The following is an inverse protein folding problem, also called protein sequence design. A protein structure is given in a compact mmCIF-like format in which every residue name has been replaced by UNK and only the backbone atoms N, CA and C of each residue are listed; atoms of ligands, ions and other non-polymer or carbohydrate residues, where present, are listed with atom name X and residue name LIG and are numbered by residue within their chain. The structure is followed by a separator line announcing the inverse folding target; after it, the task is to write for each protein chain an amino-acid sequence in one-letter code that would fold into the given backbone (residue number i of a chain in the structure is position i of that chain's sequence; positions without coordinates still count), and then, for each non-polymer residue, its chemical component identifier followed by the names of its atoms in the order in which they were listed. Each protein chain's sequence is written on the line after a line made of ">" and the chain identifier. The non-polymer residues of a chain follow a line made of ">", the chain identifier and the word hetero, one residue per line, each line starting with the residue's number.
data_IF_255737527268
#
_entry.id   IF_255737527268
#
_cell.length_a   1.000
_cell.length_b   1.000
_cell.length_c   1.000
_cell.angle_alpha   90.00
_cell.angle_beta   90.00
_cell.angle_gamma   90.00
#
_symmetry.space_group_name_H-M   'P 1'
#
loop_
_entity.id
_entity.type
_entity.pdbx_description
1 polymer ?
#
# COMPACT_ATOMS: atom_id res chain seq x y z
N UNK A 1 13.76 -21.66 5.93
CA UNK A 1 12.67 -21.33 6.64
C UNK A 1 12.82 -20.40 7.18
N UNK A 2 12.29 -19.39 7.26
CA UNK A 2 12.01 -18.39 8.58
C UNK A 2 11.18 -18.69 9.26
N UNK A 3 11.71 -18.53 10.56
CA UNK A 3 10.45 -18.97 12.04
C UNK A 3 9.43 -18.15 11.92
N UNK A 4 8.30 -18.34 12.04
CA UNK A 4 7.03 -17.24 12.16
C UNK A 4 7.25 -17.03 13.71
N UNK A 5 6.95 -16.11 14.46
CA UNK A 5 7.27 -15.74 15.83
C UNK A 5 5.83 -15.73 16.21
N UNK A 6 5.28 -16.13 16.55
CA UNK A 6 3.82 -16.52 17.29
C UNK A 6 2.95 -15.46 17.75
N UNK A 7 3.67 -14.00 18.06
CA UNK A 7 3.14 -13.06 18.57
C UNK A 7 2.84 -11.87 17.54
N UNK A 8 2.29 -12.33 16.26
CA UNK A 8 1.85 -11.12 15.61
C UNK A 8 0.61 -10.48 15.76
N UNK A 9 0.44 -9.20 16.51
CA UNK A 9 -1.09 -8.50 16.08
C UNK A 9 -0.94 -7.95 14.87
N UNK A 10 -1.70 -7.77 14.99
CA UNK A 10 -2.55 -6.68 13.89
C UNK A 10 -1.60 -5.90 14.37
N UNK A 11 -1.15 -4.57 15.18
CA UNK A 11 -0.63 -3.62 15.68
C UNK A 11 0.87 -3.97 15.01
N UNK A 12 1.10 -5.01 15.83
CA UNK A 12 3.08 -5.47 15.67
C UNK A 12 2.99 -5.46 14.17
N UNK A 13 2.18 -5.94 13.43
CA UNK A 13 2.70 -5.95 11.66
C UNK A 13 2.47 -4.79 11.30
N UNK A 14 1.26 -4.05 11.30
CA UNK A 14 1.14 -2.56 10.28
C UNK A 14 2.33 -1.90 10.98
N UNK A 15 2.45 -1.80 12.12
CA UNK A 15 3.70 -0.73 12.70
C UNK A 15 5.35 -1.24 12.21
N UNK A 16 5.35 -2.18 11.47
CA UNK A 16 6.74 -2.76 11.30
C UNK A 16 6.68 -2.58 9.78
N UNK A 17 5.62 -2.90 9.15
CA UNK A 17 5.93 -2.92 7.65
C UNK A 17 5.70 -1.34 7.25
N UNK A 18 4.70 -0.25 8.20
CA UNK A 18 4.83 1.32 7.75
C UNK A 18 6.21 1.84 6.96
N UNK A 19 7.15 1.48 7.65
CA UNK A 19 8.65 1.77 6.91
C UNK A 19 8.89 1.38 5.48
N UNK A 20 8.32 0.35 4.79
CA UNK A 20 8.23 -0.50 3.97
C UNK A 20 7.50 -0.41 3.18
N UNK A 21 5.84 -0.08 3.17
CA UNK A 21 5.22 -0.01 2.35
C UNK A 21 3.95 0.93 2.84
N UNK A 22 3.89 2.04 1.54
CA UNK A 22 2.83 3.36 2.52
C UNK A 22 1.48 3.00 2.56
N UNK A 23 0.80 1.74 1.92
CA UNK A 23 -0.51 1.24 2.33
C UNK A 23 -0.44 0.91 4.03
N UNK A 24 0.73 0.44 4.24
CA UNK A 24 1.10 -0.19 5.85
C UNK A 24 1.30 1.28 6.77
N UNK A 25 2.15 2.23 5.92
CA UNK A 25 1.86 3.67 6.81
C UNK A 25 0.52 4.36 6.46
N UNK A 26 -0.29 4.49 5.70
CA UNK A 26 -1.42 4.85 5.91
C UNK A 26 -2.47 4.32 6.58
N UNK A 27 -2.45 2.86 6.52
CA UNK A 27 -3.33 2.36 7.81
C UNK A 27 -2.54 2.58 9.10
N UNK A 28 -1.55 3.10 9.72
CA UNK A 28 -0.53 3.47 10.77
C UNK A 28 -1.25 4.77 10.91
N UNK A 29 -1.69 5.69 9.75
CA UNK A 29 -1.51 6.89 10.58
C UNK A 29 -3.10 7.14 10.73
N UNK A 30 -4.33 6.94 10.13
CA UNK A 30 -5.55 6.44 10.59
C UNK A 30 -6.04 5.91 11.60
N UNK A 31 -4.67 5.24 12.48
CA UNK A 31 -4.96 4.21 13.53
C UNK A 31 -5.30 3.26 13.56
N UNK A 32 -4.64 1.90 13.90
CA UNK A 32 -4.56 0.59 13.76
C UNK A 32 -5.71 -0.04 14.49
N UNK A 33 -6.66 -1.00 13.71
CA UNK A 33 -7.37 -1.46 14.43
C UNK A 33 -7.67 -2.75 13.88
N UNK A 34 -8.88 -3.67 14.08
CA UNK A 34 -9.04 -4.69 13.34
C UNK A 34 -9.23 -4.24 12.20
N UNK A 35 -10.47 -3.38 11.93
CA UNK A 35 -10.89 -3.08 10.83
C UNK A 35 -9.86 -2.81 10.01
N UNK A 36 -8.86 -1.88 10.12
CA UNK A 36 -7.59 -1.23 9.78
C UNK A 36 -6.40 -2.28 9.00
N UNK A 37 -6.34 -3.33 9.83
CA UNK A 37 -5.34 -4.75 9.61
C UNK A 37 -6.43 -5.31 8.83
N UNK A 38 -7.54 -5.25 8.80
CA UNK A 38 -8.59 -6.42 8.13
C UNK A 38 -8.34 -5.89 6.38
N UNK A 39 -8.40 -4.39 6.32
CA UNK A 39 -8.82 -3.56 4.88
C UNK A 39 -7.04 -3.60 4.42
N UNK A 40 -6.21 -3.58 4.92
CA UNK A 40 -4.76 -3.49 4.47
C UNK A 40 -4.48 -5.50 3.93
N UNK A 41 -4.77 -6.53 4.64
CA UNK A 41 -4.70 -7.96 4.14
C UNK A 41 -5.74 -8.07 3.30
N UNK A 42 -6.50 -7.63 2.90
CA UNK A 42 -7.39 -7.75 1.75
C UNK A 42 -6.92 -7.14 0.53
N UNK A 43 -6.68 -6.03 0.75
CA UNK A 43 -5.78 -5.47 -0.70
C UNK A 43 -4.43 -5.61 -0.28
N UNK A 44 -3.64 -6.42 0.80
CA UNK A 44 -2.72 -7.18 -0.16
C UNK A 44 -2.20 -7.98 -0.47
N UNK A 45 -3.30 -9.03 -0.05
CA UNK A 45 -3.66 -10.14 -0.83
C UNK A 45 -3.96 -10.03 -2.06
N UNK A 46 -5.35 -9.05 -2.44
CA UNK A 46 -5.62 -8.83 -3.60
C UNK A 46 -4.67 -8.07 -4.69
N UNK A 47 -3.73 -7.67 -4.16
CA UNK A 47 -2.28 -7.11 -5.19
C UNK A 47 -1.74 -8.24 -5.98
N UNK A 48 -1.39 -9.43 -4.51
CA UNK A 48 -0.48 -10.48 -4.97
C UNK A 48 -1.13 -11.41 -5.78
N UNK A 49 -2.86 -11.56 -5.78
CA UNK A 49 -3.53 -12.14 -6.55
C UNK A 49 -3.64 -11.63 -8.53
N UNK A 50 -3.91 -10.12 -8.46
CA UNK A 50 -4.23 -10.06 -9.22
C UNK A 50 -3.48 -8.64 -10.06
N UNK A 51 -2.36 -8.44 -9.80
CA UNK A 51 -1.27 -7.90 -10.56
C UNK A 51 -0.28 -8.72 -11.25
N UNK A 52 0.43 -9.55 -10.44
CA UNK A 52 1.35 -10.82 -11.36
C UNK A 52 0.33 -11.37 -12.29
N UNK A 53 -0.59 -11.83 -13.24
CA UNK A 53 -1.23 -12.08 -14.24
C UNK A 53 -0.24 -12.12 -15.42
N UNK A 54 0.56 -11.70 -15.62
CA UNK A 54 1.64 -11.42 -16.97
C UNK A 54 3.04 -10.72 -16.56
N UNK A 55 3.81 -10.82 -17.55
CA UNK A 55 5.76 -10.38 -17.00
C UNK A 55 5.43 -9.15 -16.91
N UNK A 56 4.52 -8.07 -17.52
CA UNK A 56 4.60 -6.68 -16.61
C UNK A 56 4.30 -6.18 -15.35
N UNK A 57 2.63 -6.75 -15.71
CA UNK A 57 2.21 -6.99 -14.01
C UNK A 57 3.20 -7.85 -13.05
N UNK A 58 4.37 -8.88 -12.91
CA UNK A 58 5.43 -9.03 -11.88
C UNK A 58 6.24 -8.29 -11.68
N UNK A 59 6.72 -7.66 -13.17
CA UNK A 59 7.89 -6.56 -13.15
C UNK A 59 7.15 -4.99 -12.37
N UNK A 60 6.13 -4.83 -12.41
CA UNK A 60 4.91 -3.51 -11.89
C UNK A 60 5.08 -3.96 -10.24
N UNK A 61 4.65 -5.02 -9.79
CA UNK A 61 4.74 -5.22 -8.46
C UNK A 61 6.25 -5.02 -7.95
N UNK A 62 7.23 -6.21 -8.77
CA UNK A 62 8.27 -5.67 -7.78
C UNK A 62 9.16 -4.44 -7.59
N UNK A 63 8.80 -3.48 -8.91
CA UNK A 63 9.19 -2.12 -9.22
C UNK A 63 8.50 -1.12 -7.69
N UNK A 64 7.83 -1.30 -7.60
CA UNK A 64 6.12 -0.77 -6.57
C UNK A 64 7.47 -1.11 -4.97
N UNK A 65 7.35 -2.64 -4.95
CA UNK A 65 7.71 -2.99 -3.52
C UNK A 65 9.40 -2.78 -3.34
N UNK A 66 10.03 -1.94 -4.51
CA UNK A 66 11.70 -1.76 -4.41
C UNK A 66 11.67 -0.56 -4.00
N UNK A 67 10.66 0.27 -4.62
CA UNK A 67 10.22 1.87 -4.39
C UNK A 67 9.17 2.41 -3.01
N UNK A 68 8.78 1.60 -2.69
CA UNK A 68 7.93 1.80 -1.38
C UNK A 68 8.57 2.66 -0.05
N UNK A 69 9.57 2.18 0.14
CA UNK A 69 10.52 2.99 1.16
C UNK A 69 10.89 4.06 1.30
N UNK A 70 11.38 4.52 0.08
CA UNK A 70 11.49 5.50 -0.11
C UNK A 70 10.55 6.29 -0.13
N UNK A 71 9.72 6.10 -0.99
CA UNK A 71 8.44 6.66 -1.00
C UNK A 71 7.93 6.80 0.31
N UNK A 72 7.92 6.03 1.52
CA UNK A 72 7.13 6.14 2.50
C UNK A 72 8.10 7.52 3.01
N UNK A 73 9.41 7.49 2.66
CA UNK A 73 10.72 8.59 3.29
C UNK A 73 10.04 9.97 2.79
N UNK A 74 9.79 9.89 1.83
CA UNK A 74 9.66 11.15 0.41
C UNK A 74 7.93 11.65 1.34
N UNK A 75 7.07 10.70 1.51
CA UNK A 75 6.02 11.40 2.02
C UNK A 75 5.96 11.52 3.39
N UNK A 76 6.69 10.86 4.56
CA UNK A 76 6.77 11.57 5.92
C UNK A 76 7.55 12.78 6.02
N UNK A 77 8.49 13.05 4.93
CA UNK A 77 9.19 14.70 4.70
C UNK A 77 7.96 15.62 4.19
N UNK A 78 7.63 15.09 3.76
CA UNK A 78 6.10 15.78 3.00
C UNK A 78 5.42 16.81 3.79
N UNK A 79 5.45 17.87 3.80
CA UNK A 79 4.38 19.14 4.19
C UNK A 79 2.98 18.73 4.20
N UNK A 80 2.65 17.90 3.05
CA UNK A 80 0.97 17.37 3.26
C UNK A 80 1.17 15.65 3.63
N UNK A 81 2.14 15.48 4.04
CA UNK A 81 2.10 13.72 4.54
C UNK A 81 0.61 13.18 5.21
N UNK A 82 0.31 14.13 6.10
CA UNK A 82 -0.97 14.24 6.38
C UNK A 82 -2.43 13.26 5.47
N UNK A 83 -2.76 14.39 5.01
CA UNK A 83 -3.50 14.57 3.56
C UNK A 83 -3.05 13.39 2.51
N UNK A 84 -1.55 12.87 2.17
CA UNK A 84 -1.18 11.94 1.44
C UNK A 84 -1.86 10.63 2.22
N UNK A 85 -1.63 10.14 2.95
CA UNK A 85 -1.65 9.29 4.00
C UNK A 85 -3.12 8.67 4.00
N UNK A 86 -4.04 10.14 4.48
CA UNK A 86 -5.91 10.27 4.35
C UNK A 86 -6.31 9.75 3.18
N UNK A 87 -5.57 10.36 1.95
CA UNK A 87 -6.19 9.88 0.90
C UNK A 87 -5.80 8.30 0.49
N UNK A 88 -4.55 8.03 0.52
CA UNK A 88 -3.83 6.69 -0.04
C UNK A 88 -5.33 5.78 1.04
N UNK A 89 -5.74 5.90 1.96
CA UNK A 89 -6.31 4.87 3.11
C UNK A 89 -7.82 4.84 2.46
N UNK A 90 -8.52 6.51 2.38
CA UNK A 90 -9.63 6.09 1.39
C UNK A 90 -9.73 5.31 0.58
N UNK A 91 -8.46 5.27 -0.14
CA UNK A 91 -8.60 4.62 -1.79
C UNK A 91 -8.51 2.99 -1.37
N UNK A 92 -8.05 2.92 -0.14
CA UNK A 92 -7.72 1.33 0.23
C UNK A 92 -8.99 0.76 0.35
N UNK A 93 -9.98 1.86 1.34
CA UNK A 93 -11.47 1.38 1.84
C UNK A 93 -11.76 1.01 0.47
N UNK A 94 -12.09 2.48 -0.94
CA UNK A 94 -12.64 2.28 -2.04
C UNK A 94 -12.17 0.81 -2.39
N UNK A 95 -11.43 0.25 -2.20
CA UNK A 95 -10.78 -0.66 -3.25
C UNK A 95 -11.44 -1.95 -2.19
N UNK A 96 -11.14 -1.68 -1.32
CA UNK A 96 -11.80 -3.10 -0.60
C UNK A 96 -13.51 -3.04 -0.69
N UNK A 97 -14.47 -2.53 -0.33
CA UNK A 97 -15.60 -2.28 -0.72
C UNK A 97 -15.97 -2.75 -2.08
N UNK A 98 -15.26 -2.38 -3.17
CA UNK A 98 -15.27 -2.90 -4.49
C UNK A 98 -14.96 -4.23 -4.52
N UNK A 99 -13.48 -4.65 -3.80
CA UNK A 99 -13.61 -6.31 -3.49
C UNK A 99 -14.96 -7.29 -3.21
N UNK A 100 -15.33 -6.26 -2.10
CA UNK A 100 -16.18 -7.42 -1.31
C UNK A 100 -17.64 -7.44 -1.81
N UNK A 101 -17.63 -6.45 -3.32
CA UNK A 101 -19.19 -6.60 -3.80
C UNK A 101 -18.34 -7.16 -5.46
N UNK A 102 -16.97 -8.02 -5.15
CA UNK A 102 -17.50 -8.51 -6.32
C UNK A 102 -16.81 -7.66 -7.85
N UNK A 103 -16.38 -6.62 -7.55
CA UNK A 103 -15.78 -5.47 -8.45
C UNK A 103 -14.78 -5.49 -8.72
N UNK A 104 -14.13 -6.92 -9.05
CA UNK A 104 -12.70 -6.79 -9.30
C UNK A 104 -12.34 -6.01 -10.15
N UNK A 105 -12.65 -5.83 -11.15
CA UNK A 105 -11.72 -5.18 -12.34
C UNK A 105 -11.86 -3.43 -11.84
N UNK A 106 -12.73 -3.09 -11.39
CA UNK A 106 -13.06 -1.74 -11.10
C UNK A 106 -11.51 -1.76 -9.79
N UNK A 107 -11.79 -2.37 -8.49
CA UNK A 107 -10.59 -2.33 -7.42
C UNK A 107 -9.38 -2.33 -8.00
N UNK A 108 -8.93 -3.01 -9.44
CA UNK A 108 -7.70 -3.15 -9.66
C UNK A 108 -7.52 -2.00 -10.30
N UNK A 109 -8.14 -1.44 -11.01
CA UNK A 109 -8.28 -0.13 -11.64
C UNK A 109 -8.22 1.01 -10.85
N UNK A 110 -8.91 0.90 -9.79
CA UNK A 110 -8.36 2.18 -8.75
C UNK A 110 -7.01 2.35 -8.22
N UNK A 111 -7.24 0.33 -7.42
CA UNK A 111 -5.37 0.47 -6.95
C UNK A 111 -4.32 0.96 -7.72
N UNK A 112 -4.27 0.66 -8.93
CA UNK A 112 -3.37 0.55 -10.06
C UNK A 112 -2.97 1.89 -10.28
N UNK A 113 -4.01 2.58 -10.06
CA UNK A 113 -3.87 4.37 -10.88
C UNK A 113 -3.34 4.92 -9.25
N UNK A 114 -4.04 4.57 -8.35
CA UNK A 114 -3.20 5.02 -7.11
C UNK A 114 -1.77 4.81 -7.17
N UNK A 115 -1.66 3.49 -7.16
CA UNK A 115 -0.08 2.92 -6.84
C UNK A 115 0.74 4.04 -7.97
N UNK A 116 0.27 3.91 -8.91
CA UNK A 116 0.85 4.71 -10.28
C UNK A 116 1.28 6.46 -10.07
N UNK A 117 -0.03 6.94 -9.40
CA UNK A 117 0.02 8.21 -8.93
C UNK A 117 1.01 8.39 -7.93
N UNK A 118 0.94 7.72 -6.35
CA UNK A 118 2.49 7.92 -5.77
C UNK A 118 3.54 7.81 -5.75
N UNK A 119 4.06 6.58 -6.60
CA UNK A 119 5.05 6.79 -7.45
C UNK A 119 5.73 7.75 -8.56
N UNK A 120 4.51 8.70 -9.08
CA UNK A 120 5.12 9.48 -9.81
C UNK A 120 5.74 10.58 -8.82
N UNK A 121 4.53 11.05 -8.24
CA UNK A 121 4.74 12.18 -7.09
C UNK A 121 5.82 11.78 -5.82
N UNK A 122 6.31 10.81 -5.58
CA UNK A 122 7.13 10.23 -4.33
C UNK A 122 7.93 9.51 -4.60
N UNK A 123 8.39 8.56 -6.00
CA UNK A 123 9.35 8.00 -6.40
C UNK A 123 10.45 8.30 -6.74
N UNK A 124 10.33 9.41 -7.22
CA UNK A 124 11.68 10.17 -7.61
C UNK A 124 12.33 10.78 -6.74
N UNK A 125 13.78 10.65 -6.14
CA UNK A 125 14.55 11.20 -5.46
C UNK A 125 14.63 12.33 -5.96
N UNK A 126 14.27 13.53 -5.75
CA UNK A 126 15.25 15.67 -5.85
C UNK A 126 16.45 14.86 -6.48
N UNK A 127 17.18 14.51 -7.53
CA UNK A 127 18.17 14.20 -7.79
C UNK A 127 18.07 14.36 -9.36
N UNK A 128 17.19 14.82 -9.99
CA UNK A 128 16.69 15.36 -11.50
C UNK A 128 16.95 17.13 -11.45
N UNK A 129 18.19 17.28 -12.24
CA UNK A 129 18.73 18.61 -12.42
C UNK A 129 18.91 19.76 -11.01
#
# INVERSE_FOLDING_TARGET
>A
MQSLNNNTTPKNTIERMAKECYLAAACKHVGVSAQTYEDFNVLRQFQTEYLPQDRIGVLYLRTYQQAAPQIVENIDAHTSRDAIYTFIYQVVRQCVDAIKKGAIDAALRVLVNMMHNIQLRYGLAENLI
#
